data_IF_786589051597
#
_entry.id   IF_786589051597
#
_cell.length_a   1.000
_cell.length_b   1.000
_cell.length_c   1.000
_cell.angle_alpha   90.00
_cell.angle_beta   90.00
_cell.angle_gamma   90.00
#
_symmetry.space_group_name_H-M   'P 1'
#
loop_
_entity.id
_entity.type
_entity.pdbx_description
1 polymer ?
#
# COMPACT_ATOMS: atom_id res chain seq x y z
N UNK A 1 13.06 -5.03 -56.17
CA UNK A 1 12.16 -3.51 -55.77
C UNK A 1 12.58 -3.37 -54.19
N UNK A 2 13.69 -2.90 -53.50
CA UNK A 2 13.22 -2.54 -52.25
C UNK A 2 12.73 -1.16 -51.74
N UNK A 3 11.21 -1.44 -50.69
CA UNK A 3 10.45 -0.36 -50.41
C UNK A 3 11.32 -0.15 -48.48
N UNK A 4 12.27 0.46 -49.03
CA UNK A 4 12.72 1.16 -47.57
C UNK A 4 11.05 1.73 -47.44
N UNK A 5 10.66 1.33 -45.74
CA UNK A 5 9.94 1.91 -45.17
C UNK A 5 10.80 2.87 -44.55
N UNK A 6 10.38 4.26 -45.02
CA UNK A 6 10.82 5.30 -44.43
C UNK A 6 10.31 5.63 -42.79
N UNK A 7 10.37 5.06 -42.10
CA UNK A 7 9.58 5.60 -40.82
C UNK A 7 10.11 7.00 -40.77
N UNK A 8 8.76 7.81 -40.32
CA UNK A 8 9.70 9.20 -39.85
C UNK A 8 9.98 9.18 -38.59
N UNK A 9 11.30 9.92 -37.94
CA UNK A 9 11.37 9.82 -37.15
C UNK A 9 10.80 10.64 -35.81
N UNK A 10 9.69 11.62 -36.50
CA UNK A 10 8.49 12.46 -35.66
C UNK A 10 7.71 11.77 -35.14
N UNK A 11 7.31 10.37 -36.25
CA UNK A 11 5.82 9.91 -35.25
C UNK A 11 6.84 8.91 -34.18
N UNK A 12 7.50 8.42 -34.28
CA UNK A 12 8.04 7.78 -32.80
C UNK A 12 8.12 8.47 -31.43
N UNK A 13 8.56 9.54 -31.38
CA UNK A 13 8.14 10.48 -30.39
C UNK A 13 7.13 10.90 -29.96
N UNK A 14 6.41 11.26 -30.77
CA UNK A 14 4.69 11.04 -30.27
C UNK A 14 4.41 9.70 -30.02
N UNK A 15 5.11 8.97 -30.49
CA UNK A 15 3.87 7.54 -29.84
C UNK A 15 4.80 7.40 -28.49
N UNK A 16 6.01 7.31 -28.32
CA UNK A 16 6.56 7.10 -26.61
C UNK A 16 5.54 7.81 -25.25
N UNK A 17 5.73 9.14 -26.17
CA UNK A 17 5.52 10.19 -25.33
C UNK A 17 4.13 10.02 -24.61
N UNK A 18 3.11 9.40 -26.47
CA UNK A 18 1.51 8.76 -25.67
C UNK A 18 1.53 7.67 -24.65
N UNK A 19 2.41 6.48 -25.50
CA UNK A 19 2.74 5.27 -24.00
C UNK A 19 3.49 5.58 -22.79
N UNK A 20 4.02 6.63 -22.67
CA UNK A 20 4.24 7.03 -21.01
C UNK A 20 3.08 7.53 -20.31
N UNK A 21 2.30 8.27 -20.94
CA UNK A 21 0.94 8.93 -20.67
C UNK A 21 -0.16 8.09 -19.82
N UNK A 22 -0.32 6.55 -21.25
CA UNK A 22 -1.03 5.97 -20.69
C UNK A 22 -1.20 5.20 -19.73
N UNK A 23 0.28 4.79 -19.38
CA UNK A 23 1.36 3.88 -18.56
C UNK A 23 1.35 4.59 -17.02
N UNK A 24 1.26 6.23 -17.40
CA UNK A 24 1.14 6.94 -16.07
C UNK A 24 -0.39 7.24 -15.69
N UNK A 25 -1.25 6.92 -16.61
CA UNK A 25 -2.15 7.17 -15.68
C UNK A 25 -3.30 5.80 -15.82
N UNK A 26 -3.10 4.72 -15.94
CA UNK A 26 -2.82 3.17 -15.22
C UNK A 26 -2.36 3.18 -13.88
N UNK A 27 -0.89 3.86 -13.66
CA UNK A 27 -0.50 3.74 -12.65
C UNK A 27 -1.22 4.87 -11.89
N UNK A 28 -1.82 5.79 -11.76
CA UNK A 28 -2.19 6.45 -11.44
C UNK A 28 -3.65 5.79 -10.11
N UNK A 29 -4.32 5.55 -11.40
CA UNK A 29 -5.71 4.69 -11.37
C UNK A 29 -5.18 3.25 -10.28
N UNK A 30 -4.32 2.77 -10.43
CA UNK A 30 -4.01 1.80 -9.45
C UNK A 30 -3.27 2.08 -8.35
N UNK A 31 -2.39 2.75 -8.22
CA UNK A 31 -2.26 3.71 -6.69
C UNK A 31 -3.31 4.43 -6.23
N UNK A 32 -4.17 5.12 -6.38
CA UNK A 32 -5.69 5.28 -6.16
C UNK A 32 -6.16 3.99 -5.46
N UNK A 33 -6.38 3.30 -6.17
CA UNK A 33 -6.91 1.74 -5.87
C UNK A 33 -6.34 1.23 -4.32
N UNK A 34 -5.04 1.19 -4.81
CA UNK A 34 -4.59 0.58 -3.43
C UNK A 34 -4.21 1.42 -1.91
N UNK A 35 -4.23 2.77 -2.24
CA UNK A 35 -4.22 4.08 -1.13
C UNK A 35 -5.71 3.81 -0.62
N UNK A 36 -6.72 3.34 -1.37
CA UNK A 36 -8.51 3.05 -0.85
C UNK A 36 -8.52 2.10 -0.02
N UNK A 37 -7.95 0.67 -0.33
CA UNK A 37 -8.04 0.03 0.17
C UNK A 37 -7.23 -0.41 1.45
N UNK A 38 -6.28 -0.02 1.69
CA UNK A 38 -5.06 0.29 2.22
C UNK A 38 -5.84 0.96 3.94
N UNK A 39 -6.28 2.10 3.47
CA UNK A 39 -7.19 2.91 4.63
C UNK A 39 -8.00 2.36 5.14
N UNK A 40 -9.20 1.85 4.08
CA UNK A 40 -9.92 1.02 5.04
C UNK A 40 -9.60 -0.20 6.03
N UNK A 41 -8.57 -0.60 5.54
CA UNK A 41 -7.62 -2.23 5.92
C UNK A 41 -6.88 -2.09 7.08
N UNK A 42 -6.77 -0.81 6.91
CA UNK A 42 -5.82 0.18 8.15
C UNK A 42 -6.51 0.52 9.29
N UNK A 43 -7.69 1.31 9.00
CA UNK A 43 -8.58 1.38 9.82
C UNK A 43 -8.88 0.32 10.54
N UNK A 44 -9.57 -0.63 9.94
CA UNK A 44 -10.06 -2.21 10.48
C UNK A 44 -9.40 -2.75 11.72
N UNK A 45 -8.02 -2.61 11.34
CA UNK A 45 -6.39 -3.29 12.14
C UNK A 45 -6.38 -2.53 13.10
N UNK A 46 -6.50 -0.69 13.26
CA UNK A 46 -6.84 -0.08 14.19
C UNK A 46 -8.16 0.10 15.50
N UNK A 47 -8.95 -0.61 14.43
CA UNK A 47 -10.01 -0.82 15.70
C UNK A 47 -10.19 -2.20 16.69
N UNK A 48 -9.88 -3.15 15.68
CA UNK A 48 -9.18 -4.54 16.13
C UNK A 48 -8.13 -3.68 17.22
N UNK A 49 -7.13 -3.32 17.16
CA UNK A 49 -6.51 -3.24 18.39
C UNK A 49 -6.81 -2.15 19.42
N UNK A 50 -7.98 -1.65 19.52
CA UNK A 50 -8.47 -0.62 20.40
C UNK A 50 -9.50 -1.61 20.97
N UNK A 51 -9.96 -2.43 20.22
CA UNK A 51 -10.77 -3.20 21.23
C UNK A 51 -10.14 -4.56 21.95
N UNK A 52 -9.26 -4.94 21.37
CA UNK A 52 -7.56 -5.69 22.32
C UNK A 52 -7.04 -5.28 23.77
N UNK A 53 -7.01 -3.87 23.17
CA UNK A 53 -6.36 -3.38 24.45
C UNK A 53 -8.07 -2.96 25.58
N UNK A 54 -9.26 -3.23 25.31
CA UNK A 54 -9.91 -3.02 26.17
C UNK A 54 -10.49 -4.11 26.98
N UNK A 55 -10.08 -4.22 28.43
CA UNK A 55 -10.69 -5.41 29.27
C UNK A 55 -11.81 -5.87 29.22
N UNK A 56 -12.86 -5.20 28.66
CA UNK A 56 -13.85 -5.79 28.96
C UNK A 56 -15.05 -6.57 28.00
N UNK A 57 -14.18 -7.57 27.73
CA UNK A 57 -14.37 -8.25 26.40
C UNK A 57 -13.70 -9.97 26.47
N UNK A 58 -13.32 -10.06 27.87
CA UNK A 58 -12.91 -11.57 28.18
C UNK A 58 -14.09 -12.56 28.18
N UNK A 59 -14.85 -12.21 27.41
CA UNK A 59 -15.76 -13.88 27.47
C UNK A 59 -15.39 -14.98 26.27
N UNK A 60 -15.56 -15.91 27.16
CA UNK A 60 -14.63 -17.19 26.58
C UNK A 60 -14.95 -18.17 25.14
N UNK A 61 -13.93 -17.71 24.24
CA UNK A 61 -14.16 -17.46 22.73
C UNK A 61 -13.81 -16.56 21.55
N UNK A 62 -13.83 -15.01 22.22
CA UNK A 62 -12.96 -14.02 21.57
C UNK A 62 -11.53 -14.52 21.48
N UNK A 63 -10.87 -14.60 22.02
CA UNK A 63 -9.18 -14.38 21.61
C UNK A 63 -8.59 -14.83 20.53
N UNK A 64 -9.19 -16.16 20.12
CA UNK A 64 -9.10 -17.21 18.87
C UNK A 64 -9.42 -16.12 18.07
N UNK A 65 -10.76 -15.69 17.76
CA UNK A 65 -11.58 -15.06 16.66
C UNK A 65 -10.49 -13.61 16.02
N UNK A 66 -10.83 -12.64 17.08
CA UNK A 66 -9.89 -12.00 17.40
C UNK A 66 -8.67 -12.61 16.81
N UNK A 67 -7.86 -13.25 17.31
CA UNK A 67 -6.31 -13.32 16.74
C UNK A 67 -6.18 -14.04 14.79
N UNK A 68 -7.12 -14.41 14.52
CA UNK A 68 -7.49 -15.25 12.96
C UNK A 68 -7.76 -14.04 11.69
N UNK A 69 -8.63 -12.67 12.58
CA UNK A 69 -9.02 -11.78 12.37
C UNK A 69 -7.36 -10.54 12.07
N UNK A 70 -6.77 -10.32 13.52
CA UNK A 70 -5.54 -9.79 13.19
C UNK A 70 -4.83 -10.36 12.25
N UNK A 71 -4.59 -11.43 11.99
CA UNK A 71 -3.36 -11.91 11.07
C UNK A 71 -4.10 -12.23 9.69
N UNK A 72 -5.40 -12.08 9.62
CA UNK A 72 -5.86 -12.07 8.42
C UNK A 72 -5.46 -10.42 7.57
N UNK A 73 -6.04 -9.57 8.44
CA UNK A 73 -5.67 -8.16 8.42
C UNK A 73 -4.30 -7.32 8.44
N UNK A 74 -3.60 -8.21 8.85
CA UNK A 74 -1.92 -7.89 8.92
C UNK A 74 -1.45 -8.40 7.65
N UNK A 75 -1.63 -9.60 7.34
CA UNK A 75 -1.52 -10.31 6.27
C UNK A 75 -1.87 -9.20 4.86
N UNK A 76 -2.98 -8.80 4.52
CA UNK A 76 -3.29 -7.98 3.60
C UNK A 76 -2.84 -6.40 3.62
N UNK A 77 -2.74 -6.07 4.94
CA UNK A 77 -2.17 -4.51 5.27
C UNK A 77 -0.36 -4.96 4.14
N UNK A 78 0.39 -5.99 4.84
CA UNK A 78 1.94 -5.96 4.19
C UNK A 78 1.38 -6.10 2.70
N UNK A 79 0.30 -7.14 2.03
CA UNK A 79 0.23 -7.28 0.79
C UNK A 79 0.33 -5.38 -0.24
N UNK A 80 -0.68 -4.64 0.55
CA UNK A 80 -1.28 -3.39 -0.08
C UNK A 80 -0.21 -2.86 -0.14
N UNK A 81 1.08 -2.43 1.17
CA UNK A 81 2.35 -1.89 0.87
C UNK A 81 3.10 -2.19 0.12
N UNK A 82 3.31 -3.17 0.05
CA UNK A 82 3.99 -4.46 -1.25
C UNK A 82 3.83 -4.13 -2.47
N UNK A 83 2.59 -3.94 -2.65
CA UNK A 83 2.04 -3.32 -3.59
C UNK A 83 2.00 -1.76 -4.28
N UNK A 84 1.58 -1.11 -3.45
CA UNK A 84 2.02 0.31 -3.76
C UNK A 84 3.23 0.75 -3.36
N UNK A 85 4.20 0.04 -3.46
CA UNK A 85 5.64 -0.02 -3.27
C UNK A 85 5.94 -0.43 -4.51
N UNK A 86 5.76 -1.85 -5.36
CA UNK A 86 5.81 -1.58 -6.42
C UNK A 86 5.65 -0.64 -7.67
N UNK A 87 4.16 -0.39 -7.41
CA UNK A 87 3.48 1.17 -8.40
C UNK A 87 4.17 1.99 -7.92
N UNK A 88 4.99 2.54 -6.95
CA UNK A 88 5.76 3.63 -6.67
C UNK A 88 7.13 3.46 -7.62
N UNK A 89 7.54 2.27 -8.03
CA UNK A 89 8.59 1.98 -8.71
C UNK A 89 8.43 2.28 -10.03
N UNK A 90 7.43 1.54 -10.54
CA UNK A 90 7.00 1.97 -12.10
C UNK A 90 6.51 3.15 -12.46
N UNK A 91 5.65 3.93 -11.30
CA UNK A 91 5.51 5.48 -11.44
C UNK A 91 6.95 6.15 -11.50
N UNK A 92 7.96 5.89 -10.88
CA UNK A 92 9.42 6.74 -10.68
C UNK A 92 10.05 6.25 -12.59
N UNK A 93 9.68 5.04 -12.55
CA UNK A 93 10.40 4.34 -14.11
C UNK A 93 9.60 5.71 -15.13
N UNK A 94 8.14 6.01 -15.03
CA UNK A 94 7.62 6.84 -16.29
C UNK A 94 8.26 8.30 -15.55
N UNK A 95 8.08 8.46 -14.57
CA UNK A 95 8.94 9.56 -14.77
C UNK A 95 10.63 10.04 -15.11
N UNK A 96 11.35 8.97 -14.97
CA UNK A 96 12.46 8.95 -15.36
C UNK A 96 12.72 9.29 -17.00
N UNK A 97 11.67 8.61 -17.93
CA UNK A 97 11.52 8.32 -19.25
C UNK A 97 10.74 9.82 -19.94
N UNK A 98 10.77 10.77 -18.67
CA UNK A 98 9.56 12.11 -19.60
C UNK A 98 8.33 12.39 -19.32
N UNK A 99 7.59 11.70 -18.25
CA UNK A 99 6.58 11.72 -17.26
C UNK A 99 6.41 13.44 -17.22
N UNK A 100 5.47 14.59 -16.99
CA UNK A 100 5.23 15.75 -16.89
C UNK A 100 5.66 15.87 -15.32
N UNK A 101 5.87 17.14 -15.05
CA UNK A 101 6.51 17.80 -13.55
C UNK A 101 5.43 17.32 -12.44
N UNK A 102 4.13 17.42 -13.17
CA UNK A 102 2.93 16.96 -12.18
C UNK A 102 3.76 15.70 -11.46
N UNK A 103 3.23 15.11 -12.25
CA UNK A 103 3.77 13.59 -11.91
C UNK A 103 4.67 12.97 -10.90
N UNK A 104 5.98 13.63 -11.08
CA UNK A 104 6.78 13.53 -9.68
C UNK A 104 6.80 14.21 -8.58
N UNK A 105 5.81 15.39 -8.52
CA UNK A 105 5.65 15.65 -7.20
C UNK A 105 3.77 14.67 -6.32
N UNK A 106 3.40 14.07 -7.53
CA UNK A 106 2.49 13.23 -6.93
C UNK A 106 3.07 11.92 -6.88
N UNK A 107 4.00 11.80 -7.66
CA UNK A 107 4.79 10.08 -7.33
C UNK A 107 5.55 10.32 -5.84
N UNK A 108 5.62 11.70 -4.99
CA UNK A 108 6.54 11.83 -4.07
C UNK A 108 4.96 12.11 -2.71
N UNK A 109 4.07 12.43 -3.02
CA UNK A 109 2.73 12.11 -2.14
C UNK A 109 2.49 10.70 -2.22
N UNK A 110 2.36 10.01 -2.98
CA UNK A 110 2.75 8.39 -2.69
C UNK A 110 3.73 7.84 -1.84
N UNK A 111 5.03 7.91 -1.93
CA UNK A 111 6.12 7.66 -1.15
C UNK A 111 5.82 8.41 0.19
N UNK A 112 5.20 9.48 0.37
CA UNK A 112 4.84 9.81 1.67
C UNK A 112 3.47 9.02 2.33
N UNK A 113 2.63 8.86 1.57
CA UNK A 113 1.42 7.75 1.98
C UNK A 113 1.74 6.37 2.13
N UNK A 114 3.25 5.78 1.76
CA UNK A 114 3.22 4.22 1.88
C UNK A 114 4.34 4.49 3.35
N UNK A 115 5.01 5.53 3.35
CA UNK A 115 5.76 6.10 4.59
C UNK A 115 4.62 5.83 5.65
N UNK A 116 3.73 6.75 5.57
CA UNK A 116 2.92 6.99 6.89
C UNK A 116 1.91 5.57 6.83
N UNK A 117 1.46 5.01 6.01
CA UNK A 117 0.52 3.49 6.49
C UNK A 117 1.78 2.68 7.17
N UNK A 118 3.07 2.67 6.78
CA UNK A 118 4.02 1.52 6.88
C UNK A 118 4.44 1.76 8.45
N UNK A 119 4.73 3.09 9.13
CA UNK A 119 4.43 3.22 10.35
C UNK A 119 3.50 3.22 11.51
N UNK A 120 2.39 3.77 11.20
CA UNK A 120 1.07 3.03 11.90
C UNK A 120 0.65 1.90 11.72
N UNK A 121 1.02 1.14 10.42
CA UNK A 121 0.35 -0.64 10.85
C UNK A 121 1.59 -1.07 11.62
N UNK A 122 3.05 -0.59 11.40
CA UNK A 122 4.25 -1.14 12.86
C UNK A 122 4.06 -0.51 14.12
N UNK A 123 3.40 0.59 14.14
CA UNK A 123 3.16 1.11 15.44
C UNK A 123 1.96 -0.13 16.20
N UNK A 124 0.93 0.09 15.44
CA UNK A 124 -0.56 -0.45 15.76
C UNK A 124 0.23 -2.18 16.26
N UNK A 125 0.50 -2.65 15.04
CA UNK A 125 1.13 -3.77 15.76
C UNK A 125 2.20 -3.82 16.94
N UNK A 126 2.51 -3.28 17.29
CA UNK A 126 3.83 -3.27 18.47
C UNK A 126 2.83 -3.04 19.68
N UNK A 127 1.60 -2.42 19.48
CA UNK A 127 0.72 -2.24 20.59
C UNK A 127 -0.05 -3.82 21.20
N UNK A 128 -0.35 -4.17 20.12
CA UNK A 128 -1.27 -5.50 19.68
C UNK A 128 -0.22 -6.37 20.79
N UNK A 129 1.07 -6.63 20.03
CA UNK A 129 2.00 -7.40 20.91
C UNK A 129 2.62 -7.22 22.33
N UNK A 130 2.13 -6.01 22.45
CA UNK A 130 2.88 -6.09 24.00
C UNK A 130 1.38 -5.67 25.42
N UNK A 131 0.15 -5.94 24.25
CA UNK A 131 -1.35 -6.44 25.28
C UNK A 131 -0.77 -7.94 25.29
N UNK A 132 -0.97 -8.29 24.27
CA UNK A 132 -0.48 -10.07 24.22
C UNK A 132 0.50 -10.34 25.66
N UNK A 133 1.81 -9.86 25.07
CA UNK A 133 3.17 -10.07 26.22
C UNK A 133 2.51 -9.64 28.06
N UNK A 134 1.58 -8.63 28.18
CA UNK A 134 1.39 -8.23 29.35
C UNK A 134 -0.03 -9.36 29.94
N UNK A 135 -0.92 -9.55 28.86
CA UNK A 135 -1.76 -10.87 29.30
C UNK A 135 -0.91 -12.19 30.11
N UNK A 136 -0.24 -13.06 28.71
CA UNK A 136 0.39 -14.11 28.96
C UNK A 136 1.35 -14.11 30.53
N UNK A 137 2.16 -12.66 30.55
CA UNK A 137 2.49 -12.66 32.19
C UNK A 137 1.28 -12.50 33.49
N UNK A 138 0.21 -12.54 33.36
CA UNK A 138 -1.03 -12.18 34.34
C UNK A 138 -1.39 -13.64 34.36
N UNK A 139 -1.44 -14.10 33.27
CA UNK A 139 -2.20 -15.89 33.64
C UNK A 139 -1.10 -16.93 33.99
N UNK A 140 0.24 -16.38 33.87
CA UNK A 140 0.89 -17.37 34.16
C UNK A 140 1.70 -17.50 35.64
N UNK A 141 0.85 -16.28 36.67
CA UNK A 141 1.37 -16.39 37.99
C UNK A 141 0.04 -16.68 38.73
#
# INVERSE_FOLDING_TARGET
MNRFSNTNPADSHTTEEYNIMEEWEDLRREARRLEGSLEEVVQSYSRLSQRMNSDLLYEDGMPLMESQEEHSLAMEIEHLLSALSDCNEKMNACVQRGAPAASSALLQRYREILFDYSTEFKKTSAAIQRKRQTDELFRGG
#
